data_IF_383589920438
#
_entry.id   IF_383589920438
#
_cell.length_a   1.000
_cell.length_b   1.000
_cell.length_c   1.000
_cell.angle_alpha   90.00
_cell.angle_beta   90.00
_cell.angle_gamma   90.00
#
_symmetry.space_group_name_H-M   'P 1'
#
loop_
_entity.id
_entity.type
_entity.pdbx_description
1 polymer ?
#
# COMPACT_ATOMS: atom_id res chain seq x y z
N UNK A 1 44.28 24.69 36.74
CA UNK A 1 43.34 25.28 35.45
C UNK A 1 42.98 24.64 34.45
N UNK A 2 42.07 23.77 33.68
CA UNK A 2 42.68 23.04 32.54
C UNK A 2 42.35 23.94 31.88
N UNK A 3 43.14 24.16 30.55
CA UNK A 3 42.85 24.93 29.64
C UNK A 3 41.42 25.20 29.16
N UNK A 4 40.88 26.50 28.48
CA UNK A 4 39.47 26.77 28.25
C UNK A 4 39.68 26.00 27.06
N UNK A 5 38.74 25.14 26.60
CA UNK A 5 38.59 24.53 25.08
C UNK A 5 38.56 25.92 24.00
N UNK A 6 38.69 25.49 23.09
CA UNK A 6 39.26 26.89 21.55
C UNK A 6 37.81 26.31 21.48
N UNK A 7 37.21 27.54 20.60
CA UNK A 7 36.07 27.86 20.42
C UNK A 7 35.66 26.94 19.37
N UNK A 8 36.67 26.27 18.10
CA UNK A 8 36.55 25.18 17.39
C UNK A 8 36.35 23.62 18.27
N UNK A 9 36.74 23.62 19.04
CA UNK A 9 36.85 22.16 19.71
C UNK A 9 35.60 21.86 20.16
N UNK A 10 34.64 22.98 20.72
CA UNK A 10 33.38 23.27 21.01
C UNK A 10 32.73 22.68 19.93
N UNK A 11 32.60 23.53 18.88
CA UNK A 11 31.64 23.13 17.55
C UNK A 11 32.00 22.29 17.19
N UNK A 12 33.02 21.43 17.47
CA UNK A 12 33.24 20.29 16.63
C UNK A 12 32.21 19.25 17.71
N UNK A 13 32.52 19.18 19.07
CA UNK A 13 31.56 18.52 19.43
C UNK A 13 30.11 18.87 19.63
N UNK A 14 29.75 20.36 19.47
CA UNK A 14 28.46 20.10 19.03
C UNK A 14 27.80 19.53 17.16
N UNK A 15 28.70 19.53 16.84
CA UNK A 15 28.48 18.68 15.49
C UNK A 15 28.95 17.20 15.49
N UNK A 16 29.32 16.99 16.11
CA UNK A 16 29.38 15.04 16.55
C UNK A 16 28.12 14.98 17.22
N UNK A 17 27.67 15.77 18.44
CA UNK A 17 26.50 15.30 19.19
C UNK A 17 25.39 15.13 18.49
N UNK A 18 25.17 16.38 17.77
CA UNK A 18 24.07 16.60 16.96
C UNK A 18 24.00 15.49 15.53
N UNK A 19 25.10 15.24 15.37
CA UNK A 19 25.71 13.75 14.68
C UNK A 19 25.07 12.75 14.92
N UNK A 20 25.08 12.34 16.03
CA UNK A 20 24.69 11.21 16.54
C UNK A 20 23.42 11.14 17.69
N UNK A 21 22.56 12.28 17.70
CA UNK A 21 21.42 12.29 18.05
C UNK A 21 20.22 12.65 16.99
N UNK A 22 21.21 12.70 15.68
CA UNK A 22 19.93 12.54 14.50
C UNK A 22 19.41 14.36 14.20
N UNK A 23 19.73 14.97 15.04
CA UNK A 23 19.45 16.36 14.86
C UNK A 23 19.62 17.42 13.55
N UNK A 24 20.69 16.79 12.74
CA UNK A 24 21.20 17.40 12.05
C UNK A 24 20.71 17.22 10.54
N UNK A 25 20.48 18.52 9.56
CA UNK A 25 19.71 18.35 8.13
C UNK A 25 20.42 17.40 7.28
N UNK A 26 19.81 17.38 6.06
CA UNK A 26 20.69 16.79 4.89
C UNK A 26 21.97 16.98 4.54
N UNK A 27 22.08 18.42 4.85
CA UNK A 27 23.41 19.04 3.95
C UNK A 27 24.25 18.62 5.44
N UNK A 28 23.67 19.41 6.37
CA UNK A 28 24.45 19.04 7.56
C UNK A 28 25.44 18.10 7.63
N UNK A 29 24.64 16.76 8.01
CA UNK A 29 24.73 15.54 7.77
C UNK A 29 26.11 15.02 6.79
N UNK A 30 25.86 15.77 5.65
CA UNK A 30 26.66 15.76 4.64
C UNK A 30 28.02 16.11 4.44
N UNK A 31 28.17 16.70 5.58
CA UNK A 31 29.33 18.19 5.46
C UNK A 31 29.57 17.30 6.80
N UNK A 32 29.24 16.87 7.99
CA UNK A 32 29.53 15.92 9.02
C UNK A 32 30.86 14.52 8.82
N UNK A 33 29.91 14.05 7.53
CA UNK A 33 30.41 12.84 6.96
C UNK A 33 31.57 12.90 5.76
N UNK A 34 31.54 14.08 5.55
CA UNK A 34 32.91 14.64 4.33
C UNK A 34 33.98 15.04 5.63
N UNK A 35 33.52 15.32 6.83
CA UNK A 35 35.04 15.55 7.77
C UNK A 35 34.95 14.54 8.65
N UNK A 36 34.71 13.91 8.32
CA UNK A 36 34.37 11.91 8.98
C UNK A 36 35.81 11.37 8.28
N UNK A 37 35.38 11.58 7.19
CA UNK A 37 36.25 10.65 5.99
C UNK A 37 37.53 11.72 5.52
N UNK A 38 37.94 12.89 5.81
CA UNK A 38 39.04 13.91 5.90
C UNK A 38 40.00 13.89 7.08
N UNK A 39 39.38 14.23 8.47
CA UNK A 39 39.69 14.35 9.55
C UNK A 39 40.31 12.88 10.31
N UNK A 40 41.43 12.59 11.17
CA UNK A 40 41.29 11.53 11.19
C UNK A 40 41.21 12.20 12.99
N UNK A 41 41.37 13.19 13.71
CA UNK A 41 41.38 13.66 14.72
C UNK A 41 39.70 13.96 15.34
N UNK A 42 38.89 14.39 14.45
CA UNK A 42 37.84 14.30 14.33
C UNK A 42 36.77 12.45 14.43
N UNK A 43 37.40 11.61 14.01
CA UNK A 43 36.63 10.79 13.84
C UNK A 43 37.14 9.59 15.47
N UNK A 44 38.53 10.10 15.87
CA UNK A 44 39.05 10.14 17.13
C UNK A 44 38.23 10.31 18.45
N UNK A 45 37.74 11.52 18.19
CA UNK A 45 36.59 12.24 18.77
C UNK A 45 35.38 11.76 19.59
N UNK A 46 35.09 11.27 17.90
CA UNK A 46 33.23 10.23 17.92
C UNK A 46 33.75 9.22 18.64
N UNK A 47 34.73 8.13 17.78
CA UNK A 47 34.53 7.30 18.83
C UNK A 47 35.33 7.38 20.07
N UNK A 48 35.61 8.34 20.58
CA UNK A 48 35.48 8.97 22.30
C UNK A 48 34.07 8.70 22.95
N UNK A 49 33.05 9.26 22.43
CA UNK A 49 32.59 9.87 23.14
C UNK A 49 31.29 8.72 22.89
N UNK A 50 30.90 8.09 21.54
CA UNK A 50 30.16 6.51 21.51
C UNK A 50 30.81 5.32 22.56
N UNK A 51 32.01 5.37 22.72
CA UNK A 51 32.81 4.36 23.90
C UNK A 51 32.07 5.25 25.39
N UNK A 52 32.11 6.74 25.12
CA UNK A 52 31.99 7.09 26.92
C UNK A 52 30.13 6.60 26.89
N UNK A 53 29.64 6.83 25.60
CA UNK A 53 28.16 6.64 25.95
C UNK A 53 27.77 4.53 26.25
N UNK A 54 28.44 3.77 25.38
CA UNK A 54 28.54 2.49 25.51
C UNK A 54 28.97 2.07 26.82
N UNK A 55 29.76 2.83 27.74
CA UNK A 55 30.45 2.68 28.71
C UNK A 55 29.33 3.10 30.28
N UNK A 56 28.62 4.09 29.80
CA UNK A 56 27.10 4.32 30.57
C UNK A 56 26.02 3.51 30.50
N UNK A 57 25.86 2.63 29.05
CA UNK A 57 24.72 1.95 28.98
C UNK A 57 25.20 0.61 29.72
N UNK A 58 26.93 0.36 29.66
CA UNK A 58 27.22 -0.59 30.28
C UNK A 58 27.05 -0.71 32.23
N UNK A 59 26.68 0.23 32.25
CA UNK A 59 26.61 0.87 34.23
C UNK A 59 25.57 -0.45 34.38
N UNK A 60 25.84 -0.84 35.67
CA UNK A 60 24.60 -1.99 36.06
C UNK A 60 23.78 -0.90 36.54
N UNK A 61 22.70 -1.20 36.31
CA UNK A 61 21.41 -0.73 36.56
C UNK A 61 21.11 -1.53 38.28
N UNK A 62 21.41 -1.02 39.07
CA UNK A 62 21.25 -1.27 40.65
C UNK A 62 19.73 -0.96 40.76
N UNK A 63 19.32 -2.64 41.02
CA UNK A 63 17.73 -2.38 41.27
C UNK A 63 18.00 -2.47 42.39
N UNK A 64 17.97 -1.08 43.49
CA UNK A 64 17.67 -1.29 44.97
C UNK A 64 16.80 -2.32 45.33
N UNK A 65 18.22 -3.17 46.45
CA UNK A 65 17.63 -4.30 47.52
C UNK A 65 16.50 -3.47 48.35
N UNK A 66 15.57 -4.27 48.86
CA UNK A 66 14.46 -3.94 49.59
C UNK A 66 15.06 -3.68 51.22
N UNK A 67 16.49 -4.17 50.74
CA UNK A 67 16.91 -3.76 52.44
C UNK A 67 17.44 -2.10 52.28
N UNK A 68 17.93 -1.64 51.30
CA UNK A 68 18.17 -0.25 51.22
C UNK A 68 17.55 0.92 51.42
N UNK A 69 16.24 0.10 51.02
CA UNK A 69 15.02 1.08 51.52
C UNK A 69 14.84 1.17 52.48
N UNK A 70 14.91 -0.37 53.27
CA UNK A 70 14.59 -0.04 54.78
C UNK A 70 15.92 0.08 55.52
N UNK A 71 17.27 0.19 54.98
CA UNK A 71 18.07 1.33 55.99
C UNK A 71 18.33 2.45 55.79
N UNK A 72 17.48 3.16 54.86
CA UNK A 72 17.42 4.73 54.67
C UNK A 72 16.53 5.05 55.56
N UNK A 73 15.27 4.40 55.43
CA UNK A 73 14.09 4.44 56.31
C UNK A 73 14.37 3.93 57.58
N UNK A 74 14.99 2.99 58.09
CA UNK A 74 15.52 3.38 59.33
C UNK A 74 16.68 4.44 59.98
N UNK A 75 17.52 4.50 59.55
CA UNK A 75 18.48 5.89 59.43
C UNK A 75 17.27 6.97 59.51
N UNK A 76 16.27 7.34 58.55
CA UNK A 76 15.35 8.29 58.95
C UNK A 76 14.34 8.10 59.58
N UNK A 77 13.84 6.70 60.16
CA UNK A 77 12.90 6.41 61.49
C UNK A 77 14.41 6.35 62.89
N UNK A 78 15.51 6.53 62.84
CA UNK A 78 16.70 6.55 64.03
C UNK A 78 16.32 7.76 63.77
N UNK A 79 17.16 8.68 62.95
CA UNK A 79 16.94 10.25 63.29
C UNK A 79 15.36 11.09 63.54
N UNK A 80 14.15 10.24 62.97
CA UNK A 80 13.24 10.81 63.42
C UNK A 80 12.96 10.34 64.95
N UNK A 81 13.57 9.30 65.60
CA UNK A 81 13.14 8.61 66.78
C UNK A 81 13.72 9.90 67.60
N UNK A 82 15.14 9.68 67.00
CA UNK A 82 16.58 10.70 67.94
C UNK A 82 16.07 12.14 68.29
N UNK A 83 15.14 12.42 67.08
CA UNK A 83 14.51 13.86 67.54
C UNK A 83 13.21 14.68 68.24
N UNK A 84 12.39 13.15 68.90
CA UNK A 84 11.54 13.03 69.28
C UNK A 84 11.98 13.04 70.64
N UNK A 85 13.04 12.45 71.18
CA UNK A 85 13.11 12.08 72.85
C UNK A 85 14.05 13.75 73.29
N UNK A 86 14.83 14.28 72.31
CA UNK A 86 15.60 15.09 72.37
C UNK A 86 14.51 17.04 72.87
N UNK A 87 13.73 16.53 72.53
CA UNK A 87 12.81 17.44 72.55
C UNK A 87 11.68 17.97 73.59
N UNK A 88 11.41 16.81 74.58
CA UNK A 88 10.94 16.64 75.81
C UNK A 88 11.79 17.79 77.09
N UNK A 89 12.43 18.20 77.18
CA UNK A 89 12.78 19.39 77.75
C UNK A 89 13.08 21.31 77.42
N UNK A 90 12.24 21.78 77.83
CA UNK A 90 12.05 23.22 77.72
C UNK A 90 11.49 23.85 76.79
N UNK A 91 10.38 24.71 76.61
CA UNK A 91 10.47 25.79 76.23
C UNK A 91 9.81 25.79 75.40
N UNK A 92 8.72 27.56 74.86
CA UNK A 92 7.13 28.30 74.87
C UNK A 92 7.07 28.02 73.58
N UNK A 93 5.31 28.05 73.60
CA UNK A 93 4.36 27.70 72.72
C UNK A 93 3.98 28.68 71.57
N UNK A 94 5.30 29.92 70.88
CA UNK A 94 4.64 30.60 70.47
C UNK A 94 5.19 30.91 68.73
N UNK A 95 6.00 29.43 68.61
CA UNK A 95 6.95 29.37 67.11
C UNK A 95 6.59 28.08 66.34
N UNK A 96 5.32 27.62 66.99
CA UNK A 96 5.39 26.21 67.07
C UNK A 96 4.29 25.66 65.83
N UNK A 97 3.01 26.85 65.59
CA UNK A 97 2.11 26.75 64.11
C UNK A 97 3.14 27.02 62.63
N UNK A 98 4.28 27.74 62.45
CA UNK A 98 4.64 28.14 61.08
C UNK A 98 5.49 27.21 60.67
N UNK A 99 6.30 26.27 61.54
CA UNK A 99 7.05 25.22 60.97
C UNK A 99 6.02 23.88 60.38
N UNK A 100 4.88 23.55 60.93
CA UNK A 100 4.32 22.45 60.58
C UNK A 100 3.80 23.55 59.30
N UNK A 101 2.97 24.37 59.21
CA UNK A 101 2.25 25.19 58.60
C UNK A 101 3.48 24.95 56.60
N UNK A 102 4.60 24.99 56.91
CA UNK A 102 5.79 24.99 55.65
C UNK A 102 6.49 23.45 55.83
N UNK A 103 5.61 22.71 56.73
CA UNK A 103 5.56 21.53 56.02
C UNK A 103 4.44 20.89 55.65
N UNK A 104 3.73 20.78 55.65
CA UNK A 104 2.34 21.34 55.11
C UNK A 104 2.38 22.09 53.88
N UNK A 105 3.22 22.72 53.34
CA UNK A 105 2.92 23.75 52.14
C UNK A 105 4.49 23.16 51.41
N UNK A 106 5.05 21.91 52.18
CA UNK A 106 6.24 21.04 51.16
C UNK A 106 5.75 20.18 50.92
N UNK A 107 4.97 19.84 51.39
CA UNK A 107 4.06 18.49 50.89
C UNK A 107 3.10 18.38 49.67
N UNK A 108 2.51 19.34 49.81
CA UNK A 108 1.61 20.19 49.23
C UNK A 108 2.29 20.63 47.68
N UNK A 109 3.31 21.44 47.86
CA UNK A 109 4.11 21.37 46.40
C UNK A 109 4.97 20.46 46.37
N UNK A 110 5.00 19.56 47.03
CA UNK A 110 5.81 18.15 45.94
C UNK A 110 4.46 16.81 45.55
N UNK A 111 3.89 17.32 45.87
CA UNK A 111 2.19 16.56 45.36
C UNK A 111 1.89 17.10 44.36
N UNK A 112 1.63 18.47 44.04
CA UNK A 112 1.35 19.22 42.74
C UNK A 112 2.59 19.00 41.82
N UNK A 113 3.57 19.69 42.47
CA UNK A 113 5.17 18.64 41.15
C UNK A 113 4.60 17.32 40.78
N UNK A 114 4.67 16.61 41.91
CA UNK A 114 4.09 15.19 40.95
C UNK A 114 3.15 14.79 40.16
N UNK A 115 2.28 15.58 40.77
CA UNK A 115 0.71 15.33 39.76
C UNK A 115 0.89 16.55 38.57
N UNK A 116 2.40 17.54 38.17
CA UNK A 116 2.48 17.95 37.29
C UNK A 116 3.02 16.90 36.01
N UNK A 117 4.30 16.51 36.94
CA UNK A 117 4.98 15.50 35.95
C UNK A 117 4.53 14.66 35.48
N UNK A 118 3.49 13.64 36.29
CA UNK A 118 2.42 13.07 35.86
C UNK A 118 1.70 13.21 34.60
N UNK A 119 1.21 14.43 34.73
CA UNK A 119 0.65 15.23 33.59
C UNK A 119 0.57 15.32 32.30
N UNK A 120 2.59 16.08 32.77
CA UNK A 120 3.17 16.48 31.24
C UNK A 120 3.56 14.93 30.72
N UNK A 121 4.23 13.99 31.28
CA UNK A 121 4.55 12.48 31.27
C UNK A 121 3.31 11.35 30.04
N UNK A 122 2.01 11.86 30.31
CA UNK A 122 1.01 11.33 30.13
C UNK A 122 0.47 11.73 28.89
N UNK A 123 0.65 13.14 29.13
CA UNK A 123 0.09 14.12 27.63
C UNK A 123 0.46 13.75 26.59
N UNK A 124 1.90 13.44 26.03
CA UNK A 124 2.47 12.81 24.82
C UNK A 124 1.67 11.55 24.76
N UNK A 125 1.70 10.66 25.48
CA UNK A 125 1.03 9.15 25.05
C UNK A 125 -0.58 9.67 24.63
N UNK A 126 -1.68 10.64 25.31
CA UNK A 126 -2.80 10.68 25.05
C UNK A 126 -2.97 11.22 23.75
N UNK A 127 -2.04 12.09 23.33
CA UNK A 127 -2.33 12.61 22.20
C UNK A 127 -1.61 12.03 20.83
N UNK A 128 -0.73 11.10 21.39
CA UNK A 128 -0.54 10.13 20.27
C UNK A 128 -1.66 8.87 19.59
N UNK A 129 -2.25 8.73 20.75
CA UNK A 129 -3.33 7.74 20.89
C UNK A 129 -4.27 8.31 20.57
N UNK A 130 -4.92 9.50 20.58
CA UNK A 130 -5.64 10.65 19.72
C UNK A 130 -5.46 10.46 18.44
N UNK A 131 -4.44 10.56 17.91
CA UNK A 131 -3.77 10.43 16.33
C UNK A 131 -3.79 9.01 16.19
N UNK A 132 -3.73 8.38 16.22
CA UNK A 132 -3.76 6.73 16.04
C UNK A 132 -4.65 6.34 14.89
N UNK A 133 -5.98 6.98 14.29
CA UNK A 133 -6.97 6.47 13.46
C UNK A 133 -5.91 7.69 12.25
N UNK A 134 -5.32 8.50 12.37
CA UNK A 134 -4.52 9.32 11.41
C UNK A 134 -3.20 8.82 11.08
N UNK A 135 -2.52 7.93 12.24
CA UNK A 135 -1.69 7.80 12.20
C UNK A 135 -1.64 6.11 11.36
N UNK A 136 -2.64 5.18 11.00
CA UNK A 136 -2.95 4.14 10.59
C UNK A 136 -3.15 4.27 9.05
N UNK A 137 -3.57 5.61 8.78
CA UNK A 137 -3.81 6.19 7.37
C UNK A 137 -3.16 6.64 6.41
N UNK A 138 -1.82 7.36 7.22
CA UNK A 138 -0.99 8.63 6.53
C UNK A 138 -0.70 8.00 5.49
N UNK A 139 -0.44 7.16 4.77
CA UNK A 139 0.36 6.83 3.54
C UNK A 139 -1.28 6.64 2.44
N UNK A 140 -2.53 6.92 3.32
CA UNK A 140 -3.85 6.80 2.46
C UNK A 140 -3.86 8.51 2.37
N UNK A 141 -3.81 9.14 3.54
CA UNK A 141 -3.87 10.98 3.61
C UNK A 141 -3.03 11.25 2.63
N UNK A 142 -1.79 10.50 2.25
CA UNK A 142 -0.83 11.42 1.97
C UNK A 142 -1.01 11.52 0.08
N UNK A 143 -2.50 10.43 0.02
CA UNK A 143 -2.57 10.94 -1.56
C UNK A 143 -3.06 11.84 -2.05
N UNK A 144 -4.23 12.95 -1.55
CA UNK A 144 -4.63 13.84 -1.77
C UNK A 144 -5.14 14.64 -0.90
N UNK A 145 -5.92 15.77 -1.11
CA UNK A 145 -5.73 17.23 -0.47
C UNK A 145 -6.98 17.48 -0.02
N UNK A 146 -8.16 17.24 -0.42
CA UNK A 146 -9.34 17.33 -0.19
C UNK A 146 -10.82 16.12 0.13
N UNK A 147 -11.35 16.45 0.88
CA UNK A 147 -12.56 14.75 1.03
C UNK A 147 -13.74 14.96 -0.08
N UNK A 148 -13.79 15.93 -0.45
CA UNK A 148 -14.23 16.39 -1.61
C UNK A 148 -13.88 15.91 -3.14
N UNK A 149 -12.57 15.84 -2.80
CA UNK A 149 -12.15 14.64 -3.81
C UNK A 149 -12.61 13.84 -4.08
N UNK A 150 -12.25 13.07 -3.08
CA UNK A 150 -13.10 11.55 -2.44
C UNK A 150 -14.60 11.18 -2.56
N UNK A 151 -15.26 12.32 -2.35
CA UNK A 151 -16.42 12.15 -2.68
C UNK A 151 -16.70 12.41 -4.44
N UNK A 152 -16.20 12.87 -5.27
CA UNK A 152 -15.82 13.18 -6.68
C UNK A 152 -15.96 11.73 -6.95
N UNK A 153 -14.51 11.45 -7.05
CA UNK A 153 -14.24 10.29 -7.13
C UNK A 153 -14.83 9.11 -6.55
N UNK A 154 -15.81 9.10 -5.99
CA UNK A 154 -16.58 8.11 -5.45
C UNK A 154 -17.70 7.98 -6.12
N UNK A 155 -18.89 9.36 -6.65
CA UNK A 155 -19.61 9.84 -7.26
C UNK A 155 -19.38 9.44 -8.92
N UNK A 156 -18.14 10.19 -9.27
CA UNK A 156 -17.65 9.55 -10.90
C UNK A 156 -17.55 7.93 -11.29
N UNK A 157 -16.48 7.67 -10.40
CA UNK A 157 -15.43 6.20 -10.97
C UNK A 157 -16.18 5.35 -9.82
N UNK A 158 -16.35 5.68 -8.49
CA UNK A 158 -16.37 4.55 -7.46
C UNK A 158 -16.80 2.71 -8.07
N UNK A 159 -17.37 2.57 -8.94
CA UNK A 159 -18.18 1.61 -9.32
C UNK A 159 -16.68 0.87 -9.72
N UNK A 160 -16.52 1.95 -11.21
CA UNK A 160 -15.36 1.30 -12.02
C UNK A 160 -14.25 0.80 -10.94
N UNK A 161 -13.53 1.82 -10.10
CA UNK A 161 -12.22 1.73 -9.43
C UNK A 161 -12.71 0.39 -8.74
N UNK A 162 -13.61 0.07 -7.74
CA UNK A 162 -14.43 -1.25 -7.30
C UNK A 162 -14.08 -2.35 -7.80
N UNK A 163 -14.45 -2.67 -9.49
CA UNK A 163 -14.08 -3.45 -10.04
C UNK A 163 -13.04 -4.12 -10.96
N UNK A 164 -12.19 -2.55 -10.62
CA UNK A 164 -10.73 -2.97 -11.02
C UNK A 164 -9.48 -3.64 -9.94
N UNK A 165 -10.27 -3.52 -8.75
CA UNK A 165 -9.40 -3.94 -7.72
C UNK A 165 -9.51 -4.89 -6.89
N UNK A 166 -11.03 -5.66 -7.49
CA UNK A 166 -11.72 -6.75 -6.71
C UNK A 166 -10.90 -7.34 -5.32
N UNK A 167 -12.00 -7.34 -4.19
CA UNK A 167 -12.01 -8.20 -3.30
C UNK A 167 -13.25 -7.80 -2.74
N UNK A 168 -14.35 -8.34 -2.56
CA UNK A 168 -15.16 -7.36 -1.94
C UNK A 168 -15.63 -7.34 -0.75
N UNK A 169 -15.66 -8.62 -0.03
CA UNK A 169 -15.11 -8.62 1.62
C UNK A 169 -14.16 -8.57 1.92
N UNK A 170 -13.15 -8.65 1.85
CA UNK A 170 -11.72 -7.62 2.31
C UNK A 170 -11.91 -6.43 2.18
N UNK A 171 -12.92 -5.64 0.92
CA UNK A 171 -12.93 -4.21 1.50
C UNK A 171 -13.39 -3.80 2.35
N UNK A 172 -14.35 -4.35 2.60
CA UNK A 172 -15.90 -4.12 3.51
C UNK A 172 -15.57 -4.60 5.20
N UNK A 173 -14.31 -5.52 5.16
CA UNK A 173 -14.05 -5.50 6.49
C UNK A 173 -12.69 -4.41 6.80
N UNK A 174 -12.16 -4.25 5.91
CA UNK A 174 -10.72 -3.63 5.69
C UNK A 174 -11.58 -2.05 6.24
N UNK A 175 -12.83 -1.64 5.91
CA UNK A 175 -13.30 -0.23 6.20
C UNK A 175 -13.92 0.07 7.44
N UNK A 176 -14.85 -1.91 8.05
CA UNK A 176 -15.20 -1.60 9.37
C UNK A 176 -14.41 -1.32 10.33
N UNK A 177 -12.84 -1.95 10.19
CA UNK A 177 -11.91 -2.39 11.14
C UNK A 177 -11.64 -0.59 11.03
N UNK A 178 -11.04 -0.40 10.08
CA UNK A 178 -10.81 1.64 10.00
C UNK A 178 -12.17 2.42 10.55
N UNK A 179 -13.32 2.44 10.58
CA UNK A 179 -13.84 3.08 11.10
C UNK A 179 -14.39 2.80 12.65
N UNK A 180 -13.77 1.44 12.94
CA UNK A 180 -14.30 1.17 14.24
C UNK A 180 -12.95 1.60 15.30
N UNK A 181 -11.93 1.76 14.34
CA UNK A 181 -10.73 2.10 15.09
C UNK A 181 -10.52 3.86 15.20
N UNK A 182 -11.64 4.06 14.26
CA UNK A 182 -11.82 5.65 14.35
C UNK A 182 -12.54 5.99 15.96
N UNK A 183 -14.15 5.64 15.74
CA UNK A 183 -14.69 5.33 17.01
C UNK A 183 -14.43 4.87 18.29
N UNK A 184 -13.34 4.27 18.78
CA UNK A 184 -12.96 3.60 19.85
C UNK A 184 -12.18 4.56 20.72
N UNK A 185 -12.89 4.37 21.90
CA UNK A 185 -12.23 5.50 22.33
C UNK A 185 -11.11 4.11 23.72
N UNK A 186 -11.61 3.05 23.84
CA UNK A 186 -10.23 2.26 24.23
C UNK A 186 -9.35 1.87 22.98
N UNK A 187 -8.05 2.80 22.45
CA UNK A 187 -7.26 2.46 21.45
C UNK A 187 -6.09 2.39 22.08
N UNK A 188 -5.80 1.91 23.28
CA UNK A 188 -4.60 1.24 23.95
C UNK A 188 -5.30 -0.76 24.16
N UNK A 189 -6.51 -0.77 24.31
CA UNK A 189 -6.59 -1.80 24.35
C UNK A 189 -6.65 -3.01 23.26
N UNK A 190 -6.59 -1.95 22.02
CA UNK A 190 -6.95 -2.43 20.59
C UNK A 190 -5.29 -2.59 20.23
N UNK A 191 -4.06 -1.49 20.64
CA UNK A 191 -3.24 -1.95 20.51
C UNK A 191 -2.54 -3.05 21.08
N UNK A 192 -2.94 -3.58 22.15
CA UNK A 192 -2.29 -4.55 22.85
C UNK A 192 -2.81 -5.87 22.64
N UNK A 193 -4.16 -6.07 22.00
CA UNK A 193 -4.59 -6.82 20.72
C UNK A 193 -3.96 -7.32 19.73
N UNK A 194 -3.18 -6.21 19.07
CA UNK A 194 -2.59 -6.13 18.16
C UNK A 194 -1.70 -7.21 17.41
N UNK A 195 -1.38 -7.82 16.95
CA UNK A 195 -0.59 -8.99 16.32
C UNK A 195 0.79 -8.56 15.77
N UNK A 196 2.46 -8.61 16.53
CA UNK A 196 3.33 -8.12 16.03
C UNK A 196 3.52 -7.75 14.85
N UNK A 197 3.25 -8.06 13.67
CA UNK A 197 3.44 -7.78 12.06
C UNK A 197 2.94 -6.42 11.91
N UNK A 198 1.53 -6.40 12.15
CA UNK A 198 0.62 -5.15 12.40
C UNK A 198 1.30 -4.14 13.08
N UNK A 199 1.78 -3.95 14.47
CA UNK A 199 2.28 -3.14 15.50
C UNK A 199 3.55 -2.67 14.66
N UNK A 200 4.41 -3.50 13.77
CA UNK A 200 5.48 -3.18 12.97
C UNK A 200 4.99 -2.16 11.56
N UNK A 201 4.57 -2.61 11.21
CA UNK A 201 3.58 -1.63 10.33
C UNK A 201 3.31 -0.12 10.72
N UNK A 202 2.20 -0.76 11.89
CA UNK A 202 2.00 0.98 12.32
C UNK A 202 2.82 1.48 13.04
N UNK A 203 3.92 1.24 13.62
CA UNK A 203 5.37 1.83 14.38
C UNK A 203 5.92 2.85 13.24
N UNK A 204 6.15 2.10 11.52
CA UNK A 204 6.55 2.57 10.30
C UNK A 204 5.25 4.00 10.11
N UNK A 205 4.50 3.73 10.31
CA UNK A 205 3.31 4.89 9.64
C UNK A 205 3.58 5.92 10.78
N UNK A 206 3.42 5.80 11.87
CA UNK A 206 3.78 7.08 12.77
C UNK A 206 5.08 7.55 13.18
N UNK A 207 5.86 6.80 12.22
CA UNK A 207 7.57 7.38 12.14
C UNK A 207 7.28 8.54 11.04
N UNK A 208 6.96 7.64 9.88
CA UNK A 208 6.49 8.53 8.72
C UNK A 208 5.44 9.90 8.79
N UNK A 209 4.34 9.84 9.90
CA UNK A 209 3.87 10.59 10.49
C UNK A 209 4.17 12.19 10.92
N UNK A 210 5.15 11.37 11.94
CA UNK A 210 6.23 12.12 12.96
C UNK A 210 6.57 12.81 11.98
N UNK A 211 7.51 12.47 11.06
CA UNK A 211 8.43 13.45 10.18
C UNK A 211 7.77 14.29 9.46
N UNK A 212 6.53 14.16 8.92
CA UNK A 212 5.88 14.99 8.31
C UNK A 212 5.75 16.82 9.04
N UNK A 213 5.84 17.66 8.17
CA UNK A 213 5.35 19.28 8.61
C UNK A 213 4.26 19.31 9.89
N UNK A 214 4.56 20.10 10.67
CA UNK A 214 3.35 20.39 11.44
C UNK A 214 2.03 20.59 11.05
N UNK A 215 2.18 21.24 10.23
CA UNK A 215 0.65 21.61 8.84
C UNK A 215 0.00 20.62 8.03
N UNK A 216 0.66 19.70 7.39
CA UNK A 216 0.57 18.37 6.77
C UNK A 216 -0.08 17.07 7.98
N UNK A 217 0.72 17.19 9.18
CA UNK A 217 0.07 16.75 10.05
C UNK A 217 -1.23 17.27 10.67
N UNK A 218 -1.10 18.49 10.82
CA UNK A 218 -2.96 18.95 11.00
C UNK A 218 -4.13 18.97 9.71
N UNK A 219 -3.56 18.66 8.36
CA UNK A 219 -4.07 18.89 7.12
C UNK A 219 -4.45 17.46 7.53
N UNK A 220 -3.83 16.49 7.66
CA UNK A 220 -4.14 14.96 7.29
C UNK A 220 -5.11 14.93 9.37
N UNK A 221 -5.21 15.31 10.01
CA UNK A 221 -5.98 15.21 11.01
C UNK A 221 -7.31 15.96 10.79
N UNK A 222 -7.09 17.38 10.13
CA UNK A 222 -8.78 17.79 9.56
C UNK A 222 -9.33 17.41 7.80
N UNK A 223 -8.61 16.40 7.55
CA UNK A 223 -9.49 15.40 6.49
C UNK A 223 -10.03 13.87 7.35
N UNK A 224 -9.71 13.51 8.35
CA UNK A 224 -10.01 12.63 9.36
C UNK A 224 -11.05 12.75 9.95
N UNK A 225 -10.92 14.22 10.36
CA UNK A 225 -11.98 14.56 11.04
C UNK A 225 -13.53 15.44 10.11
N UNK A 226 -13.38 15.56 9.07
CA UNK A 226 -14.01 15.88 7.93
C UNK A 226 -14.53 13.96 7.24
N UNK A 227 -13.87 13.68 7.14
CA UNK A 227 -14.52 12.03 6.37
C UNK A 227 -15.26 11.69 7.88
N UNK A 228 -14.67 11.45 9.22
CA UNK A 228 -15.86 11.41 10.71
C UNK A 228 -17.03 12.19 10.78
N UNK A 229 -17.27 12.95 9.77
CA UNK A 229 -18.43 14.24 10.40
C UNK A 229 -19.82 13.75 9.80
N UNK A 230 -20.00 13.12 8.97
CA UNK A 230 -21.54 11.83 8.76
C UNK A 230 -20.89 10.10 8.69
N UNK A 231 -21.72 9.91 9.95
CA UNK A 231 -21.70 8.13 10.16
C UNK A 231 -21.54 7.10 9.19
N UNK A 232 -22.62 8.01 8.00
CA UNK A 232 -23.42 6.99 7.21
C UNK A 232 -22.46 7.18 5.78
N UNK A 233 -21.70 8.10 5.75
CA UNK A 233 -21.04 8.27 4.43
C UNK A 233 -19.64 8.01 4.95
N UNK A 234 -19.24 7.74 6.27
CA UNK A 234 -17.71 7.27 6.36
C UNK A 234 -17.30 5.93 6.28
N UNK A 235 -17.88 5.46 6.02
CA UNK A 235 -17.57 3.76 5.46
C UNK A 235 -17.40 4.07 4.32
N UNK A 236 -18.30 4.55 3.31
CA UNK A 236 -18.03 4.42 1.75
C UNK A 236 -16.88 5.22 1.77
N UNK A 237 -16.52 6.54 2.45
CA UNK A 237 -15.32 7.54 1.94
C UNK A 237 -14.24 6.46 2.18
N UNK A 238 -14.34 5.60 3.22
CA UNK A 238 -13.43 5.13 4.07
C UNK A 238 -12.90 4.06 2.58
N UNK A 239 -13.69 3.01 1.93
CA UNK A 239 -14.09 2.38 0.97
C UNK A 239 -13.34 2.98 -0.38
N UNK A 240 -13.44 4.13 -0.57
CA UNK A 240 -13.07 4.98 -1.87
C UNK A 240 -11.55 4.84 -1.58
N UNK A 241 -11.28 5.41 0.14
CA UNK A 241 -9.66 5.79 0.03
C UNK A 241 -9.04 4.37 -0.14
N UNK A 242 -9.64 3.13 0.45
CA UNK A 242 -8.75 1.99 0.15
C UNK A 242 -8.79 1.39 -1.00
N UNK A 243 -9.56 1.49 -2.04
CA UNK A 243 -9.80 1.01 -3.45
C UNK A 243 -8.93 2.02 -4.31
N UNK A 244 -9.63 3.48 -4.01
CA UNK A 244 -8.49 4.37 -4.45
C UNK A 244 -6.74 4.31 -4.43
N UNK A 245 -6.53 3.85 -3.53
CA UNK A 245 -5.09 3.29 -3.19
C UNK A 245 -4.40 2.38 -3.44
N UNK A 246 -5.13 1.09 -3.51
CA UNK A 246 -4.55 0.19 -3.82
C UNK A 246 -4.79 0.15 -5.52
N UNK A 247 -5.95 0.83 -6.12
CA UNK A 247 -5.85 0.91 -7.56
C UNK A 247 -4.86 1.85 -8.03
N UNK A 248 -4.36 2.87 -7.38
CA UNK A 248 -2.99 3.71 -7.50
C UNK A 248 -1.55 2.93 -7.30
N UNK A 249 -1.81 2.06 -6.54
CA UNK A 249 -0.02 0.90 -6.25
C UNK A 249 -0.03 0.09 -7.28
N UNK A 250 -0.88 0.10 -8.47
CA UNK A 250 -0.96 -0.65 -9.43
C UNK A 250 -0.21 0.17 -10.85
N UNK A 251 -0.11 1.35 -10.36
CA UNK A 251 0.04 2.49 -11.33
C UNK A 251 2.08 2.28 -11.56
N UNK A 252 2.63 2.38 -12.79
CA UNK A 252 3.69 3.01 -12.76
C UNK A 252 4.47 4.35 -11.64
N UNK A 253 5.12 3.86 -11.11
CA UNK A 253 6.19 5.32 -9.94
C UNK A 253 5.80 6.42 -10.79
N UNK A 254 5.88 6.34 -11.50
CA UNK A 254 6.09 7.77 -12.72
C UNK A 254 5.06 8.72 -12.82
N UNK A 255 3.84 7.43 -12.86
CA UNK A 255 2.14 7.79 -13.34
C UNK A 255 1.73 8.20 -11.79
N UNK A 256 2.05 7.73 -11.08
CA UNK A 256 1.81 8.02 -9.24
C UNK A 256 1.89 9.31 -8.95
N UNK A 257 3.57 9.88 -9.42
CA UNK A 257 3.97 10.99 -8.99
C UNK A 257 3.06 11.97 -9.78
N UNK A 258 2.97 11.81 -11.53
CA UNK A 258 2.21 12.77 -12.39
C UNK A 258 0.83 12.93 -11.78
N UNK A 259 -0.14 11.71 -11.65
CA UNK A 259 -1.76 12.32 -11.12
C UNK A 259 -1.62 13.14 -10.12
N UNK A 260 -0.02 12.97 -8.89
CA UNK A 260 -0.25 13.56 -7.02
C UNK A 260 -0.34 14.87 -7.67
N UNK A 261 0.68 15.76 -8.95
CA UNK A 261 0.84 16.67 -8.81
C UNK A 261 -0.10 17.16 -9.82
N UNK A 262 -1.05 16.59 -10.28
CA UNK A 262 -2.16 17.14 -10.86
C UNK A 262 -3.21 18.05 -9.93
N UNK A 263 -4.02 19.07 -10.59
CA UNK A 263 -5.20 19.79 -9.52
C UNK A 263 -6.18 18.29 -9.22
N UNK A 264 -6.80 18.61 -8.86
CA UNK A 264 -8.11 17.59 -8.32
C UNK A 264 -8.54 17.36 -9.28
N UNK A 265 -9.22 18.36 -10.40
CA UNK A 265 -10.30 18.14 -11.43
C UNK A 265 -9.30 17.27 -12.75
N UNK A 266 -8.62 18.16 -12.82
CA UNK A 266 -7.68 17.30 -14.62
C UNK A 266 -7.26 15.92 -13.49
N UNK A 267 -6.94 15.72 -12.35
CA UNK A 267 -6.29 13.93 -11.94
C UNK A 267 -7.91 13.46 -11.65
N UNK A 268 -9.03 14.12 -11.34
CA UNK A 268 -9.96 13.03 -12.01
C UNK A 268 -10.75 12.51 -13.31
N UNK A 269 -10.47 13.72 -14.15
CA UNK A 269 -10.44 12.98 -15.56
C UNK A 269 -9.20 12.26 -16.29
N UNK A 270 -8.03 12.22 -15.66
CA UNK A 270 -7.12 11.58 -16.00
C UNK A 270 -7.30 10.03 -15.02
N UNK A 271 -7.90 9.28 -14.23
CA UNK A 271 -7.86 8.62 -13.31
C UNK A 271 -9.17 7.83 -14.04
N UNK A 272 -10.13 8.65 -14.68
CA UNK A 272 -11.05 8.02 -15.48
C UNK A 272 -10.43 7.99 -17.02
N UNK A 273 -9.58 8.60 -17.46
CA UNK A 273 -9.34 7.78 -18.47
C UNK A 273 -8.40 6.67 -18.36
N UNK A 274 -8.00 6.65 -17.84
CA UNK A 274 -7.01 5.49 -17.37
C UNK A 274 -7.75 4.13 -16.94
N UNK A 275 -9.03 3.86 -16.05
CA UNK A 275 -9.55 3.18 -15.86
C UNK A 275 -10.90 2.91 -17.24
N UNK A 276 -10.70 3.84 -18.38
CA UNK A 276 -11.60 3.41 -19.59
C UNK A 276 -10.50 2.69 -20.42
N UNK A 277 -9.17 3.32 -20.26
CA UNK A 277 -7.86 2.37 -21.21
C UNK A 277 -8.43 1.07 -20.66
N UNK A 278 -7.98 0.60 -19.45
CA UNK A 278 -7.90 -0.47 -18.58
C UNK A 278 -9.08 -1.13 -19.11
N UNK A 279 -10.46 -0.54 -18.71
CA UNK A 279 -11.60 -1.46 -18.95
C UNK A 279 -11.61 -1.75 -20.68
N UNK A 280 -11.38 -0.93 -21.63
CA UNK A 280 -11.47 -1.34 -22.76
C UNK A 280 -9.72 -2.38 -22.95
N UNK A 281 -8.98 -2.49 -22.43
CA UNK A 281 -8.26 -3.61 -22.28
C UNK A 281 -8.71 -5.21 -22.70
N UNK A 282 -9.41 -5.28 -20.67
CA UNK A 282 -9.86 -6.02 -20.47
C UNK A 282 -10.36 -6.69 -21.86
N UNK A 283 -11.82 -5.60 -21.71
CA UNK A 283 -12.72 -6.64 -22.91
C UNK A 283 -12.27 -6.11 -24.06
N UNK A 284 -10.91 -6.28 -24.50
CA UNK A 284 -10.69 -6.49 -25.25
C UNK A 284 -8.95 -7.75 -25.23
N UNK A 285 -9.45 -8.43 -24.11
CA UNK A 285 -8.90 -9.67 -23.76
C UNK A 285 -9.62 -10.84 -24.21
N UNK A 286 -9.38 -11.83 -24.84
CA UNK A 286 -10.20 -12.61 -25.41
C UNK A 286 -9.41 -14.15 -25.03
N UNK A 287 -10.33 -14.90 -24.49
CA UNK A 287 -9.69 -16.46 -23.73
C UNK A 287 -9.26 -17.42 -24.97
N UNK A 288 -8.44 -18.26 -24.76
CA UNK A 288 -8.42 -19.18 -25.32
C UNK A 288 -9.20 -20.07 -26.70
N UNK A 289 -10.39 -20.04 -25.58
CA UNK A 289 -11.46 -20.37 -26.30
C UNK A 289 -11.79 -19.40 -27.44
N UNK A 290 -12.46 -18.01 -26.94
CA UNK A 290 -12.48 -17.07 -27.71
C UNK A 290 -11.67 -16.83 -29.28
N UNK A 291 -10.32 -17.29 -28.87
CA UNK A 291 -9.10 -16.88 -29.70
C UNK A 291 -9.66 -18.49 -31.09
N UNK A 292 -9.97 -19.31 -30.69
CA UNK A 292 -10.20 -20.08 -31.29
C UNK A 292 -11.12 -20.10 -32.19
N UNK A 293 -12.48 -19.91 -31.55
CA UNK A 293 -13.81 -19.92 -32.36
C UNK A 293 -13.60 -18.35 -33.44
N UNK A 294 -12.55 -17.26 -33.02
CA UNK A 294 -12.65 -16.18 -33.50
C UNK A 294 -11.49 -16.46 -34.60
N UNK A 295 -10.71 -17.28 -34.75
CA UNK A 295 -9.65 -17.66 -35.87
C UNK A 295 -10.63 -18.60 -37.28
N UNK A 296 -11.63 -19.05 -36.81
CA UNK A 296 -12.21 -20.00 -37.38
C UNK A 296 -13.46 -18.84 -38.18
N UNK A 297 -14.16 -18.12 -37.60
CA UNK A 297 -14.58 -17.06 -38.22
C UNK A 297 -13.58 -16.39 -39.16
N UNK A 298 -12.59 -16.02 -38.71
CA UNK A 298 -12.02 -15.22 -39.38
C UNK A 298 -11.30 -15.69 -40.50
N UNK A 299 -11.09 -17.09 -40.93
CA UNK A 299 -11.02 -18.05 -41.71
C UNK A 299 -12.14 -18.35 -42.72
N UNK A 300 -13.29 -18.13 -42.16
CA UNK A 300 -14.46 -18.47 -42.99
C UNK A 300 -14.39 -16.72 -43.73
N UNK A 301 -14.53 -15.70 -42.90
CA UNK A 301 -14.84 -14.48 -43.35
C UNK A 301 -13.67 -14.18 -44.78
N UNK A 302 -12.30 -14.71 -44.88
CA UNK A 302 -11.13 -14.40 -45.61
C UNK A 302 -11.85 -15.60 -47.02
N UNK A 303 -12.53 -16.45 -46.78
CA UNK A 303 -12.45 -16.98 -47.98
C UNK A 303 -13.57 -16.78 -48.99
N UNK A 304 -14.42 -16.20 -47.83
CA UNK A 304 -15.75 -14.90 -48.69
C UNK A 304 -15.27 -13.94 -49.01
N UNK A 305 -14.14 -13.17 -48.64
CA UNK A 305 -14.29 -12.22 -49.32
C UNK A 305 -12.93 -12.49 -50.58
N UNK A 306 -12.73 -13.16 -51.49
CA UNK A 306 -12.57 -13.82 -52.38
C UNK A 306 -11.26 -14.55 -51.93
N UNK A 307 -10.53 -15.21 -50.80
CA UNK A 307 -9.27 -15.84 -50.57
C UNK A 307 -9.67 -17.46 -51.34
N UNK A 308 -8.41 -17.33 -52.24
CA UNK A 308 -8.12 -18.70 -53.48
C UNK A 308 -7.45 -19.83 -52.17
N UNK A 309 -8.41 -21.02 -52.48
CA UNK A 309 -8.60 -22.10 -51.30
C UNK A 309 -7.38 -22.61 -51.79
N UNK A 310 -6.44 -22.89 -50.52
CA UNK A 310 -5.00 -23.37 -50.94
C UNK A 310 -3.60 -22.71 -50.77
N UNK A 311 -3.04 -22.30 -51.55
CA UNK A 311 -1.97 -20.79 -51.84
C UNK A 311 -2.61 -19.82 -50.45
N UNK A 312 -3.27 -19.68 -50.13
CA UNK A 312 -4.39 -18.74 -49.77
C UNK A 312 -3.90 -18.74 -47.93
N UNK A 313 -4.62 -20.36 -47.80
CA UNK A 313 -4.65 -20.35 -46.24
C UNK A 313 -3.04 -20.72 -45.80
N UNK A 314 -2.21 -21.11 -46.72
CA UNK A 314 -0.71 -20.89 -46.06
C UNK A 314 -0.39 -19.54 -45.28
N UNK A 315 -0.99 -18.46 -46.78
CA UNK A 315 -0.35 -17.24 -46.37
C UNK A 315 -1.12 -16.72 -45.33
N UNK A 316 -2.12 -16.29 -44.91
CA UNK A 316 -3.13 -16.45 -44.16
C UNK A 316 -2.51 -16.84 -43.11
N UNK A 317 -2.07 -18.20 -42.48
CA UNK A 317 -1.28 -18.43 -41.38
C UNK A 317 -0.16 -18.06 -41.44
N UNK A 318 0.63 -16.85 -41.91
CA UNK A 318 1.75 -16.78 -41.66
C UNK A 318 1.45 -14.99 -41.64
N UNK A 319 0.20 -14.68 -41.44
CA UNK A 319 -0.49 -13.02 -41.43
C UNK A 319 -0.24 -12.41 -42.58
N UNK A 320 0.65 -12.89 -43.69
CA UNK A 320 0.99 -11.45 -44.49
C UNK A 320 -0.16 -11.10 -45.54
N UNK A 321 -1.63 -11.68 -45.15
CA UNK A 321 -2.71 -11.87 -45.98
C UNK A 321 -3.38 -10.29 -45.69
N UNK A 322 -3.15 -10.01 -44.18
CA UNK A 322 -4.15 -9.02 -43.85
C UNK A 322 -3.51 -7.72 -43.96
N UNK A 323 -2.48 -7.54 -43.66
CA UNK A 323 -2.20 -6.23 -43.96
C UNK A 323 -1.88 -5.71 -45.78
N UNK A 324 -2.01 -6.70 -46.39
CA UNK A 324 -2.50 -6.33 -47.89
C UNK A 324 -4.00 -6.31 -48.33
N UNK A 325 -4.70 -6.25 -47.28
CA UNK A 325 -5.97 -5.64 -47.96
C UNK A 325 -6.71 -4.49 -48.14
N UNK A 326 -7.52 -4.25 -49.17
CA UNK A 326 -7.73 -2.82 -49.06
C UNK A 326 -8.92 -2.23 -48.05
N UNK A 327 -9.40 -1.12 -47.58
CA UNK A 327 -10.28 -0.83 -47.03
C UNK A 327 -11.45 -1.23 -47.15
N UNK A 328 -12.38 -1.84 -47.96
CA UNK A 328 -13.58 -2.25 -47.83
C UNK A 328 -13.66 -3.77 -47.58
N UNK A 329 -12.38 -4.39 -48.00
CA UNK A 329 -12.08 -5.63 -47.24
C UNK A 329 -11.87 -6.17 -45.84
N UNK A 330 -11.16 -4.94 -45.47
CA UNK A 330 -11.06 -4.73 -43.60
C UNK A 330 -12.45 -4.68 -43.12
N UNK A 331 -13.50 -3.55 -43.84
CA UNK A 331 -14.70 -3.42 -42.84
C UNK A 331 -15.16 -4.44 -43.17
N UNK A 332 -15.65 -5.60 -44.11
CA UNK A 332 -16.22 -6.68 -44.88
C UNK A 332 -15.92 -7.90 -43.30
N UNK A 333 -14.34 -7.84 -43.51
CA UNK A 333 -13.84 -8.88 -42.38
C UNK A 333 -14.52 -8.46 -40.74
N UNK A 334 -13.95 -7.12 -40.55
CA UNK A 334 -14.83 -7.06 -39.31
C UNK A 334 -15.89 -7.04 -38.86
N UNK A 335 -16.52 -6.93 -39.50
CA UNK A 335 -18.32 -7.26 -39.87
C UNK A 335 -18.14 -8.71 -40.00
N UNK A 336 -17.51 -9.35 -40.39
CA UNK A 336 -18.07 -10.93 -40.50
C UNK A 336 -17.75 -11.38 -39.46
N UNK A 337 -16.71 -11.24 -38.34
CA UNK A 337 -16.56 -11.98 -37.30
C UNK A 337 -16.94 -11.35 -36.38
N UNK A 338 -17.88 -10.20 -36.18
CA UNK A 338 -18.54 -9.68 -34.83
C UNK A 338 -19.84 -10.89 -34.12
N UNK A 339 -20.29 -11.99 -34.50
CA UNK A 339 -21.18 -13.05 -34.28
C UNK A 339 -20.49 -13.58 -33.44
N UNK A 340 -18.72 -14.32 -33.42
CA UNK A 340 -17.92 -14.70 -32.81
C UNK A 340 -17.16 -14.09 -31.71
N UNK A 341 -17.48 -12.99 -31.69
CA UNK A 341 -16.91 -12.39 -30.31
C UNK A 341 -17.56 -12.09 -28.99
N UNK A 342 -17.59 -11.32 -27.94
CA UNK A 342 -18.68 -11.30 -26.82
C UNK A 342 -18.99 -9.97 -27.11
N UNK A 343 -20.26 -9.73 -26.39
CA UNK A 343 -20.76 -8.51 -26.63
C UNK A 343 -20.22 -7.24 -25.70
N UNK A 344 -19.22 -7.36 -24.70
CA UNK A 344 -18.12 -6.30 -24.24
C UNK A 344 -17.38 -6.00 -24.93
N UNK A 345 -16.69 -7.38 -25.75
CA UNK A 345 -15.69 -7.48 -26.75
C UNK A 345 -15.89 -6.08 -28.25
N UNK A 346 -17.59 -6.13 -28.56
CA UNK A 346 -18.11 -5.90 -29.59
C UNK A 346 -18.14 -4.41 -29.37
N UNK A 347 -18.77 -4.22 -28.26
CA UNK A 347 -18.79 -2.38 -27.56
C UNK A 347 -18.06 -1.97 -27.45
N UNK A 348 -16.53 -2.60 -27.60
CA UNK A 348 -14.82 -2.13 -26.88
C UNK A 348 -14.70 -1.77 -28.50
N UNK A 349 -14.58 -2.82 -29.40
CA UNK A 349 -14.37 -2.59 -30.72
C UNK A 349 -14.86 -1.69 -31.33
N UNK A 350 -16.33 -1.64 -30.79
CA UNK A 350 -17.36 -0.60 -31.83
C UNK A 350 -17.08 1.03 -31.46
N UNK A 351 -16.24 1.57 -30.02
CA UNK A 351 -15.80 2.58 -29.45
C UNK A 351 -14.20 2.51 -30.17
N UNK A 352 -13.60 2.02 -31.38
CA UNK A 352 -12.27 2.06 -32.16
C UNK A 352 -12.70 2.90 -33.63
N UNK A 353 -11.54 3.24 -33.79
CA UNK A 353 -11.84 3.99 -35.53
C UNK A 353 -12.15 2.86 -36.28
N UNK A 354 -12.17 3.04 -38.08
CA UNK A 354 -11.61 1.04 -38.72
C UNK A 354 -10.37 1.31 -38.83
N UNK A 355 -9.34 1.46 -38.07
CA UNK A 355 -7.93 1.20 -39.04
C UNK A 355 -7.62 0.66 -37.48
N UNK A 356 -8.06 1.19 -36.49
CA UNK A 356 -7.89 0.58 -35.24
C UNK A 356 -8.94 -0.74 -34.92
N UNK A 357 -10.12 -1.02 -35.26
CA UNK A 357 -10.44 -2.32 -35.18
C UNK A 357 -9.68 -3.47 -36.34
N UNK A 358 -9.85 -3.01 -37.41
CA UNK A 358 -8.98 -3.92 -38.52
C UNK A 358 -7.15 -4.28 -37.18
N UNK A 359 -6.68 -3.31 -36.69
CA UNK A 359 -5.39 -3.81 -36.28
C UNK A 359 -5.24 -4.63 -34.90
N UNK A 360 -6.72 -4.36 -34.42
CA UNK A 360 -7.04 -5.38 -33.07
C UNK A 360 -7.58 -6.58 -33.65
N UNK A 361 -8.14 -6.84 -34.71
CA UNK A 361 -8.31 -8.28 -35.24
C UNK A 361 -7.00 -8.99 -35.53
N UNK A 362 -5.89 -8.33 -36.58
CA UNK A 362 -4.63 -8.44 -36.39
C UNK A 362 -3.96 -8.98 -35.06
N UNK A 363 -4.56 -8.52 -33.94
CA UNK A 363 -3.20 -8.45 -33.11
C UNK A 363 -3.79 -10.28 -32.38
N UNK A 364 -4.87 -9.69 -32.68
CA UNK A 364 -6.27 -11.58 -32.19
C UNK A 364 -5.28 -12.89 -33.19
N UNK A 365 -5.72 -12.38 -34.27
CA UNK A 365 -5.22 -13.45 -35.27
C UNK A 365 -3.81 -13.70 -35.07
N UNK A 366 -2.90 -13.24 -34.22
CA UNK A 366 -1.31 -12.81 -34.53
C UNK A 366 -1.24 -13.82 -33.10
N UNK A 367 -2.29 -13.99 -31.90
CA UNK A 367 -2.35 -14.72 -30.62
C UNK A 367 -2.42 -15.94 -30.82
N UNK A 368 -3.88 -15.84 -31.52
CA UNK A 368 -4.13 -17.34 -31.86
C UNK A 368 -3.47 -18.08 -32.07
N UNK A 369 -2.68 -17.47 -33.60
CA UNK A 369 -1.75 -18.08 -33.91
C UNK A 369 -0.43 -18.35 -32.98
N UNK A 370 -0.16 -17.51 -32.17
CA UNK A 370 0.52 -18.01 -30.66
C UNK A 370 0.16 -19.22 -30.45
N UNK A 371 -1.16 -19.78 -30.10
CA UNK A 371 -1.18 -21.37 -29.58
C UNK A 371 -1.52 -22.12 -30.51
N UNK A 372 -1.14 -21.42 -31.60
CA UNK A 372 -1.03 -22.43 -32.54
C UNK A 372 0.23 -23.31 -32.87
N UNK A 373 1.25 -22.47 -32.37
CA UNK A 373 2.86 -22.92 -33.19
C UNK A 373 3.35 -23.10 -31.76
N UNK A 374 3.21 -23.21 -30.35
CA UNK A 374 4.07 -23.03 -29.70
C UNK A 374 3.83 -24.46 -28.68
N UNK A 375 2.84 -25.67 -29.14
CA UNK A 375 2.99 -26.75 -28.53
C UNK A 375 2.45 -26.15 -27.02
N UNK A 376 2.17 -25.45 -26.22
CA UNK A 376 1.59 -24.79 -25.04
C UNK A 376 -0.04 -25.35 -24.86
N UNK A 377 -0.58 -26.09 -25.70
CA UNK A 377 -1.74 -26.63 -24.81
C UNK A 377 -1.92 -27.87 -24.46
N UNK A 378 -2.41 -27.12 -23.11
CA UNK A 378 -1.85 -27.90 -21.61
C UNK A 378 -2.50 -29.53 -21.88
N UNK A 379 -2.61 -30.24 -21.30
CA UNK A 379 -3.65 -31.44 -21.20
C UNK A 379 -4.81 -31.26 -20.38
N UNK A 380 -4.98 -30.35 -19.87
CA UNK A 380 -5.62 -30.12 -18.85
C UNK A 380 -6.79 -29.24 -20.06
N UNK A 381 -6.34 -28.30 -20.74
CA UNK A 381 -7.04 -27.66 -22.26
C UNK A 381 -7.87 -28.69 -22.71
N UNK A 382 -6.76 -29.28 -23.23
CA UNK A 382 -7.41 -30.89 -24.10
C UNK A 382 -8.32 -31.59 -24.19
N UNK A 383 -8.50 -32.21 -22.21
CA UNK A 383 -9.45 -32.38 -21.55
C UNK A 383 -10.70 -31.63 -21.32
N UNK A 384 -10.45 -30.62 -21.44
CA UNK A 384 -11.59 -29.76 -21.03
C UNK A 384 -12.21 -29.87 -22.42
N UNK A 385 -11.77 -29.78 -23.21
CA UNK A 385 -12.34 -29.15 -24.86
C UNK A 385 -12.98 -30.84 -25.34
N UNK A 386 -12.20 -31.96 -25.29
CA UNK A 386 -12.86 -33.41 -25.18
C UNK A 386 -13.79 -33.63 -24.40
N UNK A 387 -14.05 -32.84 -23.00
CA UNK A 387 -15.28 -33.45 -22.31
C UNK A 387 -16.36 -32.15 -22.98
N UNK A 388 -16.22 -30.77 -22.97
CA UNK A 388 -17.17 -29.69 -22.85
C UNK A 388 -17.90 -29.56 -24.66
N UNK A 389 -17.06 -29.39 -25.37
CA UNK A 389 -16.93 -28.85 -26.89
C UNK A 389 -17.48 -29.83 -28.21
N UNK A 390 -16.41 -31.04 -27.77
CA UNK A 390 -16.76 -32.39 -28.70
C UNK A 390 -18.33 -32.55 -28.55
N UNK A 391 -18.64 -32.79 -29.68
CA UNK A 391 -20.08 -33.81 -30.05
C UNK A 391 -19.85 -35.96 -29.42
N UNK A 392 -20.94 -36.25 -29.20
CA UNK A 392 -20.64 -37.26 -28.19
C UNK A 392 -20.24 -38.23 -29.41
N UNK A 393 -20.53 -38.74 -30.68
CA UNK A 393 -19.72 -38.91 -31.46
C UNK A 393 -18.39 -39.19 -31.90
N UNK A 394 -17.91 -37.73 -32.02
CA UNK A 394 -17.01 -37.58 -32.44
C UNK A 394 -15.67 -37.93 -31.22
N UNK A 395 -16.57 -37.80 -29.79
CA UNK A 395 -15.59 -38.16 -28.47
C UNK A 395 -15.23 -40.33 -28.58
N UNK A 396 -16.77 -40.27 -29.17
CA UNK A 396 -16.36 -41.97 -29.46
C UNK A 396 -15.62 -42.88 -30.56
N UNK A 397 -15.37 -41.67 -31.65
CA UNK A 397 -14.22 -42.28 -32.39
C UNK A 397 -13.18 -41.96 -31.87
N UNK A 398 -12.98 -40.87 -31.27
CA UNK A 398 -11.57 -40.35 -30.64
C UNK A 398 -11.20 -41.63 -29.41
N UNK A 399 -12.25 -41.84 -28.87
CA UNK A 399 -11.96 -43.05 -28.27
C UNK A 399 -11.66 -44.09 -28.37
N UNK A 400 -11.88 -44.70 -29.52
CA UNK A 400 -11.61 -46.09 -30.37
C UNK A 400 -10.14 -46.01 -30.78
N UNK A 401 -9.34 -44.68 -30.87
CA UNK A 401 -8.12 -44.42 -31.67
C UNK A 401 -6.84 -44.91 -30.61
N UNK A 402 -5.90 -45.57 -30.78
CA UNK A 402 -4.30 -45.91 -29.86
C UNK A 402 -4.44 -44.19 -29.17
N UNK A 403 -3.59 -44.69 -28.29
CA UNK A 403 -3.51 -42.72 -27.42
C UNK A 403 -2.63 -42.03 -27.78
N UNK A 404 -1.78 -42.36 -28.64
CA UNK A 404 -0.82 -41.56 -29.35
C UNK A 404 -1.52 -40.53 -30.68
N UNK A 405 -2.36 -41.83 -30.69
CA UNK A 405 -3.09 -40.97 -32.41
C UNK A 405 -4.47 -40.60 -31.83
N UNK A 406 -5.16 -40.49 -30.56
CA UNK A 406 -6.08 -40.33 -30.00
C UNK A 406 -5.65 -38.39 -29.90
N UNK A 407 -4.50 -38.41 -29.10
CA UNK A 407 -3.43 -37.22 -28.75
C UNK A 407 -3.15 -36.32 -30.13
N UNK A 408 -2.96 -37.06 -30.81
CA UNK A 408 -2.42 -35.97 -32.36
C UNK A 408 -3.73 -36.00 -33.29
N UNK A 409 -5.25 -36.46 -32.87
CA UNK A 409 -6.27 -36.20 -33.73
C UNK A 409 -7.23 -34.68 -32.63
N UNK A 410 -6.74 -35.45 -32.06
CA UNK A 410 -7.62 -34.33 -30.72
C UNK A 410 -7.06 -32.58 -30.50
N UNK A 411 -5.50 -33.01 -30.77
CA UNK A 411 -4.58 -31.82 -31.04
C UNK A 411 -4.48 -31.01 -32.42
N UNK A 412 -5.31 -31.54 -33.51
CA UNK A 412 -5.40 -31.45 -34.60
C UNK A 412 -7.41 -30.66 -34.74
N UNK A 413 -7.83 -31.65 -33.89
CA UNK A 413 -9.43 -31.10 -33.78
C UNK A 413 -9.92 -29.57 -33.23
N UNK A 414 -9.08 -29.52 -32.18
CA UNK A 414 -8.52 -28.08 -31.48
C UNK A 414 -7.74 -27.37 -31.89
N UNK A 415 -7.08 -27.56 -33.06
CA UNK A 415 -6.44 -26.46 -33.24
C UNK A 415 -6.84 -26.08 -35.15
N UNK A 416 -7.78 -26.71 -35.58
CA UNK A 416 -8.20 -26.78 -36.50
C UNK A 416 -9.87 -26.44 -36.57
N UNK A 417 -10.67 -26.40 -36.12
CA UNK A 417 -11.72 -26.19 -35.58
C UNK A 417 -12.83 -27.71 -36.26
N UNK A 418 -13.47 -27.52 -36.05
CA UNK A 418 -14.28 -29.29 -36.48
C UNK A 418 -14.18 -29.19 -37.91
N UNK A 419 -13.75 -29.99 -38.97
CA UNK A 419 -13.98 -30.27 -39.63
C UNK A 419 -15.54 -29.72 -40.69
N UNK A 420 -15.93 -29.66 -41.27
CA UNK A 420 -16.86 -29.52 -42.51
C UNK A 420 -17.43 -30.57 -42.98
N UNK A 421 -18.06 -30.98 -42.53
CA UNK A 421 -18.34 -32.44 -43.07
C UNK A 421 -19.34 -32.23 -44.41
N UNK A 422 -18.65 -32.01 -45.31
CA UNK A 422 -19.60 -32.13 -46.07
C UNK A 422 -20.82 -32.86 -46.04
N UNK A 423 -22.16 -31.69 -46.29
CA UNK A 423 -23.07 -32.65 -46.71
C UNK A 423 -23.24 -32.81 -48.05
#
# INVERSE_FOLDING_TARGET
>A
MPPEPTNDHQRRLEDIVAYLDGELSSAENAAVEQQLARDESFRQEMQGIERAWEALDELPRTTLDDRFSRTTMEMVVTEAAAELDAKTLALPIVRRKRRWSNALAAIAAGLLAFLAVRIVRDAPNRALLADLPVVSNVDRYAQFQSVDFLQQLETRYGAALRAATLSGADLDEEAAELTALARTDDRRGWLDELADEKRTVLKGQYDRFRALPADEQRRMRKLHKQMMADDAQADELFQTLIVYRRWLAQLPASRQFELRRMPADERLDAIGAELRQRGVSEALELTDKQLRELLVALRQAYLKAGGNRGAGDRAFMRGQRLLAMNPAQRTQIVDSIRSALPPETLAALDGMNPMQRFNQVGKWAAQARSLQVEGRISRQELEEYFVEDLDEEVRAELLSLPPEEMEDRLRRLYLGGMPEWDR
#
